data_IF_939119934581
#
_entry.id   IF_939119934581
#
_cell.length_a   1.000
_cell.length_b   1.000
_cell.length_c   1.000
_cell.angle_alpha   90.00
_cell.angle_beta   90.00
_cell.angle_gamma   90.00
#
_symmetry.space_group_name_H-M   'P 1'
#
loop_
_entity.id
_entity.type
_entity.pdbx_description
1 polymer ?
#
# COMPACT_ATOMS: atom_id res chain seq x y z
N UNK A 1 48.21 24.29 36.40
CA UNK A 1 47.94 23.95 34.78
C UNK A 1 48.18 25.67 34.21
N UNK A 2 48.98 25.48 32.93
CA UNK A 2 48.27 26.84 32.27
C UNK A 2 47.53 27.00 31.20
N UNK A 3 46.72 27.60 31.21
CA UNK A 3 45.67 27.80 30.61
C UNK A 3 45.55 28.54 29.63
N UNK A 4 46.02 29.69 30.05
CA UNK A 4 46.15 31.11 29.03
C UNK A 4 46.85 31.11 28.33
N UNK A 5 46.84 31.48 26.66
CA UNK A 5 47.81 31.90 25.71
C UNK A 5 49.21 32.97 26.41
N UNK A 6 50.38 32.18 25.80
CA UNK A 6 51.51 33.41 25.99
C UNK A 6 52.50 32.54 26.34
N UNK A 7 53.75 33.63 26.59
CA UNK A 7 55.06 32.39 26.72
C UNK A 7 54.89 32.31 28.46
N UNK A 8 54.94 31.00 28.99
CA UNK A 8 55.73 31.15 30.19
C UNK A 8 56.96 30.25 30.08
N UNK A 9 57.55 30.50 31.63
CA UNK A 9 59.03 29.94 31.46
C UNK A 9 58.60 28.85 32.30
N UNK A 10 59.95 27.51 32.00
CA UNK A 10 59.77 26.61 32.51
C UNK A 10 60.87 26.15 33.25
N UNK A 11 61.24 25.72 34.60
CA UNK A 11 62.67 25.24 34.92
C UNK A 11 63.47 24.24 34.22
N UNK A 12 64.52 24.09 33.21
CA UNK A 12 65.23 23.16 32.75
C UNK A 12 65.56 22.00 33.98
N UNK A 13 65.48 20.82 33.37
CA UNK A 13 66.01 19.72 34.16
C UNK A 13 64.54 18.95 35.42
N UNK A 14 63.78 20.63 35.85
CA UNK A 14 62.85 19.81 36.41
C UNK A 14 61.46 20.08 36.13
N UNK A 15 61.28 20.73 35.31
CA UNK A 15 59.46 20.69 34.62
C UNK A 15 59.44 20.25 33.38
N UNK A 16 57.84 18.91 33.76
CA UNK A 16 57.98 18.50 32.02
C UNK A 16 56.82 19.00 31.63
N UNK A 17 56.84 19.42 30.49
CA UNK A 17 55.20 20.14 29.98
C UNK A 17 54.82 18.89 29.36
N UNK A 18 53.39 18.75 30.01
CA UNK A 18 52.81 17.98 28.98
C UNK A 18 51.73 19.04 28.17
N UNK A 19 51.05 18.63 27.24
CA UNK A 19 50.36 19.12 26.11
C UNK A 19 49.28 18.35 25.83
N UNK A 20 48.07 19.24 26.21
CA UNK A 20 46.33 18.32 26.12
C UNK A 20 45.91 18.89 24.84
N UNK A 21 44.83 19.12 24.14
CA UNK A 21 44.69 19.57 22.71
C UNK A 21 43.11 19.91 23.65
N UNK A 22 42.49 20.90 23.35
CA UNK A 22 41.61 22.02 23.84
C UNK A 22 40.58 21.27 22.67
N UNK A 23 41.28 21.69 21.35
CA UNK A 23 39.99 20.96 20.63
C UNK A 23 38.79 19.77 20.74
N UNK A 24 37.45 19.83 20.07
CA UNK A 24 36.73 18.43 20.50
C UNK A 24 37.44 17.25 19.67
N UNK A 25 37.57 15.97 20.52
CA UNK A 25 37.91 14.66 20.35
C UNK A 25 36.68 13.96 19.70
N UNK A 26 37.00 13.35 18.91
CA UNK A 26 35.85 12.11 18.75
C UNK A 26 36.15 10.81 19.50
N UNK A 27 35.14 10.44 20.00
CA UNK A 27 35.31 9.09 20.17
C UNK A 27 34.21 7.81 19.49
N UNK A 28 34.57 6.87 18.77
CA UNK A 28 33.90 5.94 18.10
C UNK A 28 33.72 4.53 19.36
N UNK A 29 32.80 4.14 19.68
CA UNK A 29 32.49 2.77 19.86
C UNK A 29 32.50 1.88 19.30
N UNK A 30 32.82 0.56 19.66
CA UNK A 30 32.64 -0.45 18.48
C UNK A 30 31.41 -0.90 18.84
N UNK A 31 31.26 -1.67 17.73
CA UNK A 31 29.91 -2.46 17.58
C UNK A 31 29.63 -3.25 19.01
N UNK A 32 29.02 -3.18 19.61
CA UNK A 32 28.39 -4.02 20.54
C UNK A 32 26.85 -4.59 20.33
N UNK A 33 26.97 -6.17 21.01
CA UNK A 33 25.77 -6.88 20.48
C UNK A 33 25.40 -6.39 21.83
N UNK A 34 23.57 -5.86 22.02
CA UNK A 34 22.67 -5.57 23.28
C UNK A 34 21.13 -5.94 23.17
N UNK A 35 21.02 -6.82 24.18
CA UNK A 35 19.28 -7.25 23.99
C UNK A 35 18.39 -5.68 24.26
N UNK A 36 17.92 -5.44 23.69
CA UNK A 36 16.32 -4.83 23.81
C UNK A 36 15.50 -5.55 24.58
N UNK A 37 14.46 -4.62 25.25
CA UNK A 37 13.70 -4.78 26.20
C UNK A 37 12.83 -6.00 25.86
N UNK A 38 12.36 -5.89 24.85
CA UNK A 38 11.38 -6.85 23.79
C UNK A 38 12.16 -7.98 23.28
N UNK A 39 13.49 -8.49 23.93
CA UNK A 39 13.97 -9.29 23.82
C UNK A 39 14.71 -9.89 22.53
N UNK A 40 15.09 -8.87 21.59
CA UNK A 40 15.99 -8.48 20.16
C UNK A 40 17.18 -8.10 20.65
N UNK A 41 17.98 -9.03 19.30
CA UNK A 41 19.58 -8.60 19.93
C UNK A 41 20.13 -7.39 18.64
N UNK A 42 20.22 -6.35 18.51
CA UNK A 42 21.24 -5.61 18.22
C UNK A 42 22.52 -5.30 17.85
N UNK A 43 23.18 -5.23 16.85
CA UNK A 43 24.55 -4.41 17.13
C UNK A 43 24.05 -2.92 16.91
N UNK A 44 25.02 -2.32 18.31
CA UNK A 44 24.49 -0.87 18.62
C UNK A 44 26.55 0.14 18.01
N UNK A 45 26.40 0.84 17.44
CA UNK A 45 27.94 1.34 17.60
C UNK A 45 26.94 2.71 17.74
N UNK A 46 28.17 3.12 19.14
CA UNK A 46 27.75 4.85 19.31
C UNK A 46 28.96 5.85 19.13
N UNK A 47 28.96 6.79 18.90
CA UNK A 47 29.36 7.86 18.72
C UNK A 47 29.93 9.08 19.49
N UNK A 48 30.46 9.51 19.98
CA UNK A 48 30.48 11.27 20.97
C UNK A 48 31.86 11.62 20.85
N UNK A 49 31.37 12.83 21.14
CA UNK A 49 32.27 13.65 21.01
C UNK A 49 32.79 14.18 22.38
N UNK A 50 33.76 14.98 22.59
CA UNK A 50 34.30 15.02 23.87
C UNK A 50 35.15 15.88 23.98
N UNK A 51 35.95 16.70 24.93
CA UNK A 51 36.99 17.44 25.35
C UNK A 51 37.50 17.24 26.15
N UNK A 52 38.53 17.60 27.00
CA UNK A 52 39.54 18.08 28.01
C UNK A 52 39.08 19.54 28.60
N UNK A 53 38.48 19.64 29.65
CA UNK A 53 38.15 20.72 30.30
C UNK A 53 38.70 21.38 31.54
N UNK A 54 38.80 19.97 31.99
CA UNK A 54 40.13 20.30 33.32
C UNK A 54 41.51 19.29 33.49
N UNK A 55 42.45 20.12 32.68
CA UNK A 55 43.32 19.17 32.35
C UNK A 55 44.59 18.94 33.30
N UNK A 56 44.35 19.28 34.45
CA UNK A 56 44.99 19.13 35.97
C UNK A 56 44.11 17.41 36.30
N UNK A 57 42.86 17.22 36.53
CA UNK A 57 42.63 16.46 37.19
C UNK A 57 42.51 14.87 35.98
N UNK A 58 42.32 15.62 34.67
CA UNK A 58 42.49 14.70 33.67
C UNK A 58 43.97 14.09 33.51
N UNK A 59 44.91 14.89 33.73
CA UNK A 59 46.62 14.62 34.47
C UNK A 59 46.39 13.24 35.25
N UNK A 60 45.81 13.56 36.41
CA UNK A 60 45.55 13.42 37.78
C UNK A 60 44.75 11.62 37.34
N UNK A 61 43.83 11.44 36.61
CA UNK A 61 42.55 11.09 36.75
C UNK A 61 43.30 9.96 35.38
N UNK A 62 43.49 10.46 34.01
CA UNK A 62 43.77 9.63 33.24
C UNK A 62 45.04 9.39 32.25
N UNK A 63 45.79 10.43 32.69
CA UNK A 63 47.04 10.82 32.05
C UNK A 63 47.38 11.45 30.34
N UNK A 64 46.76 10.59 29.73
CA UNK A 64 46.80 10.33 28.68
C UNK A 64 45.55 10.23 27.97
N UNK A 65 45.07 10.66 26.63
CA UNK A 65 43.89 10.49 25.90
C UNK A 65 43.67 8.98 24.90
N UNK A 66 44.90 7.88 25.31
CA UNK A 66 44.35 6.42 25.12
C UNK A 66 43.79 5.73 26.33
N UNK A 67 44.03 6.44 27.38
CA UNK A 67 43.59 5.54 29.11
C UNK A 67 41.57 6.75 28.90
N UNK A 68 41.89 7.64 28.03
CA UNK A 68 40.45 8.76 28.36
C UNK A 68 39.70 7.88 27.37
N UNK A 69 40.01 7.40 26.08
CA UNK A 69 39.61 6.65 25.44
C UNK A 69 39.36 4.95 25.94
N UNK A 70 39.47 4.37 26.88
CA UNK A 70 39.40 3.43 27.16
C UNK A 70 38.67 3.64 27.90
N UNK A 71 38.12 4.68 28.76
CA UNK A 71 37.50 4.64 29.98
C UNK A 71 36.27 5.31 29.58
N UNK A 72 36.15 6.35 28.40
CA UNK A 72 35.28 6.38 27.65
C UNK A 72 34.50 5.25 26.83
N UNK A 73 35.12 4.31 26.50
CA UNK A 73 34.61 3.25 26.36
C UNK A 73 33.83 2.16 27.11
N UNK A 74 34.37 2.00 28.56
CA UNK A 74 33.49 1.80 29.39
C UNK A 74 32.35 2.26 30.21
N UNK A 75 32.30 3.43 30.30
CA UNK A 75 31.35 4.56 30.54
C UNK A 75 30.50 4.41 29.25
N UNK A 76 30.53 4.91 28.28
CA UNK A 76 29.42 5.25 27.06
C UNK A 76 29.15 3.99 26.57
N UNK A 77 30.03 2.88 26.70
CA UNK A 77 28.90 1.27 26.34
C UNK A 77 27.91 0.86 27.41
N UNK A 78 28.93 1.15 28.55
CA UNK A 78 27.97 0.28 29.84
C UNK A 78 26.47 1.17 29.76
N UNK A 79 26.37 2.76 29.57
CA UNK A 79 25.02 3.50 29.40
C UNK A 79 24.23 3.45 28.29
N UNK A 80 24.99 2.88 27.21
CA UNK A 80 24.18 2.83 25.83
C UNK A 80 23.14 0.97 26.39
N UNK A 81 24.29 -0.24 26.64
CA UNK A 81 23.75 -1.23 27.30
C UNK A 81 22.56 -0.72 27.69
N UNK A 82 22.79 -0.04 28.99
CA UNK A 82 21.47 0.12 29.89
C UNK A 82 20.71 0.65 29.75
N UNK A 83 20.72 1.96 28.54
CA UNK A 83 19.56 2.45 28.11
C UNK A 83 18.63 1.58 26.78
N UNK A 84 19.51 0.72 26.15
CA UNK A 84 18.65 0.29 25.04
C UNK A 84 18.26 -0.89 25.75
N UNK A 85 18.52 -1.67 26.66
CA UNK A 85 18.16 -2.54 27.40
C UNK A 85 16.81 -2.60 28.11
N UNK A 86 16.33 -0.98 28.37
CA UNK A 86 15.64 -0.58 29.10
C UNK A 86 13.96 -0.37 28.56
N UNK A 87 14.28 -0.24 26.88
CA UNK A 87 13.30 0.21 25.72
C UNK A 87 13.19 -0.66 24.40
N UNK A 88 11.98 -0.89 24.02
CA UNK A 88 11.71 -1.63 23.35
C UNK A 88 12.61 -1.59 21.86
N UNK A 89 12.72 -2.17 20.89
CA UNK A 89 13.53 -1.75 19.77
C UNK A 89 13.06 -0.66 18.90
N UNK A 90 12.21 -0.63 18.87
CA UNK A 90 11.06 0.68 18.13
C UNK A 90 11.18 1.66 18.59
N UNK A 91 11.96 1.82 20.07
CA UNK A 91 12.09 3.47 20.38
C UNK A 91 13.34 4.17 19.86
N UNK A 92 14.55 2.97 19.68
CA UNK A 92 16.08 2.99 19.77
C UNK A 92 16.25 3.39 18.22
N UNK A 93 15.10 2.87 17.23
CA UNK A 93 15.11 3.18 16.32
C UNK A 93 13.92 4.20 15.63
N UNK A 94 13.17 4.54 15.82
CA UNK A 94 12.19 5.62 15.97
C UNK A 94 12.63 7.26 16.39
N UNK A 95 12.37 8.45 16.01
CA UNK A 95 12.40 9.67 16.81
C UNK A 95 11.01 10.13 17.23
N UNK A 96 9.97 9.63 16.02
CA UNK A 96 8.47 10.05 15.80
C UNK A 96 7.62 9.16 15.44
N UNK A 97 6.01 9.03 15.77
CA UNK A 97 5.34 8.28 15.04
C UNK A 97 4.72 8.85 13.70
N UNK A 98 5.14 8.04 12.88
CA UNK A 98 4.60 8.24 11.74
C UNK A 98 3.31 8.25 11.32
N UNK A 99 2.34 8.86 10.82
CA UNK A 99 1.15 8.92 10.63
C UNK A 99 1.37 8.72 8.79
N UNK A 100 0.69 7.51 8.83
CA UNK A 100 0.37 6.97 7.35
C UNK A 100 -0.93 7.52 7.19
N UNK A 101 -0.53 8.50 5.90
CA UNK A 101 -1.63 9.59 5.57
C UNK A 101 -2.63 8.93 4.60
N UNK A 102 -2.22 7.37 4.06
CA UNK A 102 -3.35 6.44 3.24
C UNK A 102 -4.21 5.77 4.50
N UNK A 103 -5.51 6.26 3.84
CA UNK A 103 -6.93 5.81 4.39
C UNK A 103 -6.69 4.26 4.29
N UNK A 104 -5.94 3.69 3.58
CA UNK A 104 -6.28 2.35 3.69
C UNK A 104 -5.27 1.40 4.85
N UNK A 105 -4.57 1.71 5.45
CA UNK A 105 -3.46 2.04 7.08
C UNK A 105 -4.94 2.33 7.99
N UNK A 106 -5.56 3.25 7.78
CA UNK A 106 -6.60 3.59 9.15
C UNK A 106 -7.45 2.63 9.60
N UNK A 107 -8.24 2.27 8.02
CA UNK A 107 -8.89 1.05 8.57
C UNK A 107 -8.84 -0.49 9.04
N UNK A 108 -7.68 -0.54 9.26
CA UNK A 108 -6.72 -1.85 9.41
C UNK A 108 -6.78 -2.13 10.91
N UNK A 109 -7.24 -2.40 12.05
CA UNK A 109 -6.97 -2.61 13.07
C UNK A 109 -5.67 -3.85 13.45
N UNK A 110 -5.88 -4.17 12.69
CA UNK A 110 -4.29 -5.24 12.23
C UNK A 110 -3.16 -4.99 11.90
N UNK A 111 -2.98 -3.77 11.45
CA UNK A 111 -2.05 -2.86 10.69
C UNK A 111 -1.45 -1.75 12.26
N UNK A 112 -3.03 -1.50 12.81
CA UNK A 112 -2.71 -0.61 14.26
C UNK A 112 -2.02 -1.36 15.01
N UNK A 113 -2.24 -2.11 15.60
CA UNK A 113 -1.14 -3.21 16.26
C UNK A 113 -0.09 -3.90 15.98
N UNK A 114 0.39 -3.51 14.90
CA UNK A 114 1.42 -3.24 14.68
C UNK A 114 2.26 -2.36 14.50
N UNK A 115 1.92 -1.12 14.38
CA UNK A 115 2.23 0.32 14.93
C UNK A 115 2.65 0.79 16.01
N UNK A 116 3.57 0.01 16.80
CA UNK A 116 4.10 -0.06 18.28
C UNK A 116 4.08 1.39 18.63
N UNK A 117 3.26 2.31 19.31
CA UNK A 117 3.77 3.69 19.19
C UNK A 117 4.88 4.30 20.16
N UNK A 118 5.62 5.03 19.53
CA UNK A 118 6.98 5.83 20.00
C UNK A 118 6.32 6.45 20.68
N UNK A 119 6.67 6.81 22.30
CA UNK A 119 6.57 7.12 23.28
C UNK A 119 7.51 7.75 23.62
N UNK A 120 9.37 7.68 23.87
CA UNK A 120 10.20 8.28 23.78
C UNK A 120 10.85 8.88 22.84
N UNK A 121 11.16 7.67 22.01
CA UNK A 121 11.88 7.81 20.19
C UNK A 121 13.51 8.11 20.97
N UNK A 122 14.10 7.83 19.75
CA UNK A 122 15.77 7.87 19.66
C UNK A 122 15.72 8.80 20.22
N UNK A 123 15.98 9.97 19.96
CA UNK A 123 16.92 11.33 20.78
C UNK A 123 16.55 11.83 22.41
N UNK A 124 15.34 11.21 22.72
CA UNK A 124 15.50 10.96 24.42
C UNK A 124 15.84 10.16 24.98
N UNK A 125 16.39 9.01 24.16
CA UNK A 125 17.01 7.95 24.67
C UNK A 125 18.67 8.31 24.24
N UNK A 126 18.96 8.87 23.26
CA UNK A 126 20.49 9.43 23.63
C UNK A 126 20.90 10.46 24.52
N UNK A 127 19.68 11.50 24.24
CA UNK A 127 20.10 12.50 25.55
C UNK A 127 20.17 11.96 27.34
N UNK A 128 19.35 11.20 27.33
CA UNK A 128 19.71 9.98 28.54
C UNK A 128 20.63 9.55 28.74
N UNK A 129 21.39 8.66 27.61
CA UNK A 129 22.75 8.62 27.78
C UNK A 129 23.86 9.09 27.93
N UNK A 130 23.73 10.33 26.91
CA UNK A 130 24.47 12.02 27.21
C UNK A 130 24.71 12.07 28.85
N UNK A 131 23.38 12.45 29.63
CA UNK A 131 23.01 13.17 30.91
C UNK A 131 23.86 11.67 31.98
N UNK A 132 23.69 10.83 31.89
CA UNK A 132 24.25 9.49 32.37
C UNK A 132 26.00 9.68 32.44
N UNK A 133 26.44 9.53 30.94
CA UNK A 133 27.49 9.90 30.59
C UNK A 133 28.21 10.81 31.30
N UNK A 134 27.62 12.16 31.02
CA UNK A 134 28.15 13.42 31.23
C UNK A 134 28.40 13.36 32.86
N UNK A 135 27.73 13.14 33.96
CA UNK A 135 27.89 12.90 34.73
C UNK A 135 28.78 12.10 35.71
N UNK A 136 29.44 11.16 35.05
CA UNK A 136 30.30 10.16 35.48
C UNK A 136 31.82 10.85 34.91
N UNK A 137 31.60 11.03 33.74
CA UNK A 137 32.81 11.81 32.67
C UNK A 137 33.59 12.69 33.46
N UNK A 138 32.61 14.03 34.25
CA UNK A 138 33.58 15.10 34.98
C UNK A 138 33.89 14.82 35.76
N UNK A 139 33.93 13.68 36.25
CA UNK A 139 34.88 13.33 37.79
C UNK A 139 36.26 13.30 37.34
N UNK A 140 36.55 12.96 35.53
CA UNK A 140 37.79 12.72 35.36
C UNK A 140 38.56 13.60 34.72
N UNK A 141 37.76 15.34 34.61
CA UNK A 141 37.88 16.24 33.98
C UNK A 141 37.82 16.42 32.21
N UNK A 142 37.16 15.43 31.97
CA UNK A 142 36.12 15.41 30.39
C UNK A 142 34.89 16.00 30.67
N UNK A 143 34.67 16.77 29.54
CA UNK A 143 33.57 17.38 28.96
C UNK A 143 32.70 16.61 28.09
N UNK A 144 31.64 15.81 28.32
CA UNK A 144 31.22 14.69 27.23
C UNK A 144 29.77 16.23 26.07
N UNK A 145 30.35 16.49 25.27
CA UNK A 145 29.26 17.52 24.46
C UNK A 145 28.27 16.81 24.44
N UNK A 146 28.30 15.65 23.08
CA UNK A 146 26.99 14.94 22.76
C UNK A 146 27.35 13.50 22.43
N UNK A 147 26.50 12.69 22.67
CA UNK A 147 26.56 11.23 22.04
C UNK A 147 25.69 10.96 21.71
N UNK A 148 25.73 10.00 19.87
CA UNK A 148 24.75 9.73 19.27
C UNK A 148 24.94 8.06 18.65
N UNK A 149 24.05 7.26 18.57
CA UNK A 149 23.91 6.31 17.80
C UNK A 149 24.22 6.30 16.63
N UNK A 150 25.59 5.91 15.81
CA UNK A 150 25.50 6.30 14.77
C UNK A 150 24.85 4.50 13.43
N UNK A 151 24.77 3.51 14.62
CA UNK A 151 24.60 2.46 13.59
C UNK A 151 23.62 1.47 14.59
N UNK A 152 22.47 1.07 14.09
CA UNK A 152 21.84 -0.14 14.82
C UNK A 152 21.42 -1.09 13.73
N UNK A 153 22.24 -2.44 14.39
CA UNK A 153 21.87 -3.27 13.03
C UNK A 153 21.23 -4.77 13.73
N UNK A 154 20.44 -5.50 13.35
CA UNK A 154 19.76 -6.69 13.76
C UNK A 154 21.11 -7.85 13.59
N UNK A 155 21.17 -8.49 14.65
CA UNK A 155 22.11 -10.10 14.54
C UNK A 155 21.84 -10.87 12.99
N UNK A 156 22.77 -11.32 12.23
CA UNK A 156 22.57 -11.91 11.02
C UNK A 156 20.79 -12.58 11.45
N UNK A 157 21.01 -13.35 11.95
CA UNK A 157 20.00 -14.68 12.32
C UNK A 157 18.88 -14.13 12.34
N UNK A 158 18.50 -13.03 13.38
CA UNK A 158 17.42 -12.22 13.39
C UNK A 158 16.83 -11.14 12.29
N UNK A 159 17.98 -10.88 11.26
CA UNK A 159 17.57 -10.17 10.42
C UNK A 159 16.83 -11.21 9.40
N UNK A 160 17.52 -11.93 8.86
CA UNK A 160 16.61 -13.20 8.04
C UNK A 160 15.51 -13.34 8.16
N UNK A 161 14.39 -13.37 9.42
CA UNK A 161 13.54 -13.85 10.16
C UNK A 161 12.93 -13.00 10.09
N UNK A 162 13.00 -11.54 10.39
CA UNK A 162 12.30 -10.20 10.18
C UNK A 162 12.15 -10.07 8.80
N UNK A 163 13.37 -10.27 7.55
CA UNK A 163 13.03 -10.15 6.02
C UNK A 163 12.24 -10.53 5.35
N UNK A 164 12.51 -12.24 5.64
CA UNK A 164 11.10 -13.19 5.80
C UNK A 164 9.35 -12.73 6.18
N UNK A 165 9.63 -12.26 7.47
CA UNK A 165 8.24 -11.75 7.26
C UNK A 165 7.71 -11.02 6.72
N UNK A 166 8.59 -9.45 6.95
CA UNK A 166 8.15 -8.56 5.93
C UNK A 166 7.71 -9.15 4.83
N UNK A 167 8.59 -9.94 3.97
CA UNK A 167 8.30 -10.16 2.67
C UNK A 167 6.91 -11.02 2.62
N UNK A 168 7.13 -12.04 3.25
CA UNK A 168 5.22 -13.00 3.64
C UNK A 168 4.28 -11.42 3.82
N UNK A 169 4.44 -10.70 4.79
CA UNK A 169 3.22 -9.57 5.12
C UNK A 169 3.34 -8.85 3.57
N UNK A 170 4.00 -8.23 3.02
CA UNK A 170 3.70 -7.66 1.48
C UNK A 170 3.27 -8.35 0.58
N UNK A 171 3.19 -9.85 0.84
CA UNK A 171 2.67 -10.65 -0.13
C UNK A 171 1.21 -11.04 0.41
N UNK A 172 1.04 -10.70 1.18
CA UNK A 172 -0.05 -10.79 2.09
C UNK A 172 -1.01 -9.65 1.84
N UNK A 173 -0.61 -8.36 2.16
CA UNK A 173 -1.60 -7.58 1.57
C UNK A 173 -1.64 -6.90 0.09
N UNK A 174 -0.80 -7.39 -0.65
CA UNK A 174 -0.66 -7.73 -2.38
C UNK A 174 -1.59 -8.64 -2.52
N UNK A 175 -1.58 -9.46 -2.18
CA UNK A 175 -2.64 -10.34 -2.46
C UNK A 175 -4.00 -10.56 -1.91
N UNK A 176 -4.61 -8.98 -0.72
CA UNK A 176 -5.57 -8.96 -0.52
C UNK A 176 -5.90 -8.00 -1.64
N UNK A 177 -5.02 -6.77 -1.79
CA UNK A 177 -5.59 -5.76 -2.99
C UNK A 177 -5.91 -5.97 -4.27
N UNK A 178 -5.19 -7.58 -4.66
CA UNK A 178 -5.48 -8.06 -5.91
C UNK A 178 -6.97 -8.72 -5.91
N UNK A 179 -7.18 -9.11 -5.17
CA UNK A 179 -8.32 -9.74 -4.63
C UNK A 179 -9.57 -9.15 -4.38
N UNK A 180 -9.47 -8.00 -3.91
CA UNK A 180 -10.89 -7.09 -3.78
C UNK A 180 -10.16 -5.89 -4.93
N UNK A 181 -9.35 -5.94 -6.04
CA UNK A 181 -9.77 -5.95 -7.33
C UNK A 181 -10.36 -6.84 -8.21
N UNK A 182 -10.17 -7.64 -8.05
CA UNK A 182 -10.68 -8.33 -8.84
C UNK A 182 -11.92 -8.84 -8.33
N UNK A 183 -12.75 -8.46 -7.09
CA UNK A 183 -14.01 -8.61 -6.97
C UNK A 183 -14.94 -7.36 -7.52
N UNK A 184 -14.12 -6.17 -7.20
CA UNK A 184 -14.59 -5.17 -7.61
C UNK A 184 -14.90 -5.06 -9.40
N UNK A 185 -13.90 -5.64 -10.56
CA UNK A 185 -13.91 -6.02 -11.69
C UNK A 185 -14.89 -6.82 -11.66
N UNK A 186 -15.31 -7.72 -10.90
CA UNK A 186 -16.33 -8.86 -11.25
C UNK A 186 -18.01 -8.00 -10.96
N UNK A 187 -17.80 -7.18 -9.92
CA UNK A 187 -19.20 -6.66 -9.77
C UNK A 187 -19.54 -5.19 -10.64
N UNK A 188 -18.21 -4.73 -11.30
CA UNK A 188 -18.70 -3.72 -12.64
C UNK A 188 -19.22 -4.51 -13.82
N UNK A 189 -18.50 -5.64 -13.93
CA UNK A 189 -19.10 -6.59 -15.10
C UNK A 189 -20.37 -7.03 -14.79
N UNK A 190 -20.79 -7.56 -14.19
CA UNK A 190 -21.91 -7.94 -13.20
C UNK A 190 -22.95 -7.19 -13.67
N UNK A 191 -22.70 -5.78 -13.33
CA UNK A 191 -23.53 -4.56 -13.28
C UNK A 191 -24.08 -4.16 -14.79
N UNK A 192 -22.97 -4.10 -15.68
CA UNK A 192 -22.65 -3.48 -16.90
C UNK A 192 -23.16 -4.45 -17.62
N UNK A 193 -23.49 -6.14 -17.22
CA UNK A 193 -24.34 -7.45 -18.35
C UNK A 193 -25.79 -6.98 -17.70
N UNK A 194 -25.66 -6.81 -16.99
CA UNK A 194 -27.69 -6.64 -16.29
C UNK A 194 -28.16 -5.21 -16.73
N UNK A 195 -26.97 -4.35 -16.99
CA UNK A 195 -27.68 -2.66 -17.10
C UNK A 195 -27.67 -2.93 -19.06
N UNK A 196 -26.87 -4.14 -19.89
CA UNK A 196 -27.21 -4.37 -20.94
C UNK A 196 -28.32 -5.14 -21.31
N UNK A 197 -28.66 -6.15 -20.47
CA UNK A 197 -29.84 -6.97 -21.01
C UNK A 197 -31.02 -6.10 -20.80
N UNK A 198 -31.23 -5.51 -19.71
CA UNK A 198 -32.40 -4.51 -19.33
C UNK A 198 -32.36 -3.72 -20.74
N UNK A 199 -31.72 -2.73 -20.89
CA UNK A 199 -31.53 -1.72 -22.42
C UNK A 199 -32.14 -2.95 -23.83
N UNK A 200 -31.69 -3.68 -23.58
CA UNK A 200 -31.46 -4.56 -24.90
C UNK A 200 -33.17 -5.20 -25.24
N UNK A 201 -33.12 -5.79 -23.74
CA UNK A 201 -34.74 -6.39 -23.61
C UNK A 201 -35.66 -5.17 -23.46
N UNK A 202 -35.39 -4.06 -23.23
CA UNK A 202 -36.22 -2.57 -23.07
C UNK A 202 -36.75 -2.44 -24.89
N UNK A 203 -35.51 -2.47 -25.38
CA UNK A 203 -35.35 -1.75 -27.17
C UNK A 203 -36.35 -2.80 -28.08
N UNK A 204 -35.58 -4.30 -27.70
CA UNK A 204 -36.73 -5.09 -28.28
C UNK A 204 -38.21 -5.16 -27.69
N UNK A 205 -38.11 -5.35 -26.85
CA UNK A 205 -40.15 -4.81 -26.10
C UNK A 205 -40.72 -3.98 -27.34
N UNK A 206 -40.19 -2.54 -27.72
CA UNK A 206 -40.41 -1.52 -27.77
C UNK A 206 -40.91 -1.65 -29.38
N UNK A 207 -39.65 -2.27 -30.19
CA UNK A 207 -39.65 -2.95 -31.40
C UNK A 207 -40.93 -3.34 -31.91
N UNK A 208 -41.23 -4.74 -30.43
CA UNK A 208 -41.85 -5.31 -31.20
C UNK A 208 -42.95 -4.95 -30.63
N UNK A 209 -43.65 -3.80 -29.62
CA UNK A 209 -44.57 -2.97 -29.94
C UNK A 209 -45.21 -1.95 -31.12
N UNK A 210 -44.10 -1.30 -31.58
CA UNK A 210 -44.52 -0.66 -32.68
C UNK A 210 -44.73 -1.52 -34.37
N UNK A 211 -43.88 -2.59 -34.06
CA UNK A 211 -44.22 -3.59 -35.09
C UNK A 211 -45.84 -4.03 -35.19
N UNK A 212 -46.35 -4.43 -34.01
CA UNK A 212 -47.56 -5.03 -33.86
C UNK A 212 -48.72 -4.05 -33.91
N UNK A 213 -48.45 -2.66 -33.57
CA UNK A 213 -49.42 -2.37 -33.98
C UNK A 213 -49.17 -1.44 -35.25
N UNK A 214 -48.32 -1.43 -35.68
CA UNK A 214 -48.37 -1.20 -37.45
C UNK A 214 -48.78 -2.39 -38.22
N UNK A 215 -48.80 -3.44 -37.93
CA UNK A 215 -49.46 -4.40 -38.42
C UNK A 215 -51.02 -4.41 -38.42
N UNK A 216 -51.21 -4.23 -36.75
CA UNK A 216 -52.40 -4.16 -36.34
C UNK A 216 -53.70 -3.40 -37.49
N UNK A 217 -52.69 -1.58 -37.44
CA UNK A 217 -53.01 -0.71 -38.34
C UNK A 217 -53.14 -1.14 -39.68
N UNK A 218 -52.45 -1.52 -40.46
CA UNK A 218 -51.98 -2.37 -41.68
C UNK A 218 -53.13 -3.23 -41.84
N UNK A 219 -53.25 -4.29 -41.19
CA UNK A 219 -54.59 -5.36 -41.35
C UNK A 219 -56.10 -4.87 -40.84
N UNK A 220 -56.16 -3.76 -40.39
CA UNK A 220 -57.44 -2.98 -39.98
C UNK A 220 -57.57 -1.80 -41.25
N UNK A 221 -56.72 -1.64 -42.06
CA UNK A 221 -56.63 -0.76 -43.20
C UNK A 221 -56.92 -1.18 -44.48
N UNK A 222 -56.18 -3.20 -44.67
CA UNK A 222 -57.03 -3.95 -45.68
C UNK A 222 -58.49 -4.60 -45.12
N UNK A 223 -58.49 -4.71 -44.29
CA UNK A 223 -59.78 -5.65 -43.72
C UNK A 223 -60.94 -4.02 -44.12
N UNK A 224 -61.07 -2.91 -44.03
CA UNK A 224 -62.05 -1.86 -44.22
C UNK A 224 -61.70 -1.95 -45.70
N UNK A 225 -60.89 -1.95 -46.20
CA UNK A 225 -60.54 -2.01 -48.15
C UNK A 225 -61.61 -3.14 -48.53
N UNK A 226 -61.28 -4.43 -47.90
CA UNK A 226 -61.97 -5.57 -48.26
C UNK A 226 -63.30 -5.44 -47.96
N UNK A 227 -63.71 -5.00 -47.38
CA UNK A 227 -65.20 -5.12 -46.81
C UNK A 227 -66.24 -4.01 -47.67
N UNK A 228 -65.68 -3.50 -48.60
CA UNK A 228 -66.40 -2.34 -49.72
C UNK A 228 -66.77 -2.98 -50.33
N UNK A 229 -66.13 -4.30 -50.98
CA UNK A 229 -66.97 -5.09 -52.13
C UNK A 229 -65.98 -6.82 -51.49
N UNK A 230 -66.80 -7.53 -50.52
CA UNK A 230 -65.90 -8.70 -49.91
C UNK A 230 -66.02 -9.85 -51.54
N UNK A 231 -67.27 -9.69 -52.70
CA UNK A 231 -67.27 -10.32 -54.04
C UNK A 231 -65.67 -10.17 -54.86
N UNK A 232 -65.25 -9.04 -54.87
CA UNK A 232 -64.18 -8.46 -55.88
C UNK A 232 -62.68 -9.49 -54.65
N UNK A 233 -63.15 -8.60 -53.59
CA UNK A 233 -61.61 -9.47 -52.86
C UNK A 233 -61.83 -10.88 -52.54
N UNK A 234 -63.53 -11.77 -52.73
CA UNK A 234 -62.72 -13.12 -52.79
C UNK A 234 -61.86 -13.52 -54.33
N UNK A 235 -62.88 -12.59 -55.25
CA UNK A 235 -62.17 -12.94 -56.68
C UNK A 235 -60.84 -13.01 -56.80
N UNK A 236 -60.53 -11.66 -56.64
CA UNK A 236 -59.37 -11.16 -56.34
C UNK A 236 -58.29 -12.00 -55.99
N UNK A 237 -58.79 -12.94 -54.26
CA UNK A 237 -57.97 -13.57 -53.38
C UNK A 237 -57.71 -15.02 -54.55
N UNK A 238 -58.60 -15.50 -54.87
CA UNK A 238 -58.63 -16.97 -55.62
C UNK A 238 -58.12 -16.72 -57.09
N UNK A 239 -58.01 -15.47 -57.59
CA UNK A 239 -57.04 -15.55 -58.52
C UNK A 239 -55.98 -15.20 -58.49
N UNK A 240 -55.14 -14.76 -57.16
CA UNK A 240 -53.75 -14.75 -57.01
C UNK A 240 -53.45 -16.26 -56.16
N UNK A 241 -53.89 -16.89 -55.38
CA UNK A 241 -54.01 -18.07 -55.08
C UNK A 241 -53.89 -19.60 -56.28
N UNK A 242 -54.75 -18.98 -57.46
CA UNK A 242 -54.66 -20.04 -58.86
C UNK A 242 -53.03 -19.81 -59.32
N UNK A 243 -52.66 -18.51 -59.16
CA UNK A 243 -50.93 -18.11 -59.91
C UNK A 243 -50.26 -18.92 -58.72
N UNK A 244 -50.43 -18.91 -58.12
CA UNK A 244 -49.26 -19.70 -56.40
C UNK A 244 -49.61 -20.79 -56.56
N UNK A 245 -50.40 -21.36 -56.61
CA UNK A 245 -51.05 -22.80 -56.60
C UNK A 245 -50.46 -23.95 -57.70
N UNK A 246 -50.80 -22.62 -59.00
CA UNK A 246 -50.80 -23.46 -60.93
C UNK A 246 -49.57 -23.18 -60.78
N UNK A 247 -48.55 -23.87 -60.92
CA UNK A 247 -47.39 -23.88 -61.86
C UNK A 247 -47.36 -25.00 -62.74
N UNK A 248 -46.42 -24.99 -63.50
CA UNK A 248 -46.03 -25.86 -64.57
C UNK A 248 -45.43 -27.65 -63.96
N UNK A 249 -45.52 -27.51 -62.81
CA UNK A 249 -45.36 -28.88 -62.50
C UNK A 249 -46.46 -29.31 -61.77
N UNK A 250 -47.57 -28.83 -61.63
CA UNK A 250 -48.76 -29.01 -60.63
C UNK A 250 -50.07 -29.98 -61.10
N UNK A 251 -49.85 -31.17 -61.00
CA UNK A 251 -50.93 -31.95 -61.11
C UNK A 251 -52.38 -31.48 -61.04
N UNK A 252 -53.14 -30.95 -60.92
CA UNK A 252 -54.67 -30.99 -60.72
C UNK A 252 -55.88 -31.79 -60.92
N UNK A 253 -56.10 -32.39 -59.98
CA UNK A 253 -57.13 -33.49 -60.24
C UNK A 253 -58.10 -32.76 -59.34
N UNK A 254 -59.21 -32.16 -60.63
CA UNK A 254 -60.54 -31.21 -59.59
C UNK A 254 -61.70 -32.29 -59.99
N UNK A 255 -62.40 -32.09 -58.91
CA UNK A 255 -63.56 -32.51 -58.33
C UNK A 255 -64.58 -31.49 -59.23
N UNK A 256 -65.84 -32.03 -59.73
CA UNK A 256 -66.61 -30.91 -60.21
C UNK A 256 -67.26 -29.84 -59.06
N UNK A 257 -67.45 -30.09 -57.87
CA UNK A 257 -68.18 -29.71 -56.81
C UNK A 257 -67.52 -28.37 -55.97
N UNK A 258 -65.79 -28.44 -56.25
CA UNK A 258 -65.24 -27.39 -55.34
C UNK A 258 -65.13 -26.09 -55.52
N UNK A 259 -65.34 -25.17 -54.41
CA UNK A 259 -65.55 -23.74 -54.64
C UNK A 259 -64.62 -23.12 -55.04
N UNK A 260 -63.29 -23.30 -54.73
CA UNK A 260 -62.09 -22.83 -54.77
C UNK A 260 -61.95 -22.76 -56.60
N UNK A 261 -62.27 -23.64 -57.48
CA UNK A 261 -62.67 -23.47 -58.78
C UNK A 261 -63.83 -23.03 -59.47
N UNK A 262 -64.89 -22.09 -58.74
CA UNK A 262 -65.91 -21.73 -58.54
C UNK A 262 -65.39 -20.49 -59.95
N UNK A 263 -65.09 -19.95 -60.24
CA UNK A 263 -64.83 -19.00 -61.46
C UNK A 263 -63.98 -19.27 -62.56
N UNK A 264 -63.45 -20.65 -62.54
CA UNK A 264 -63.10 -21.62 -63.96
C UNK A 264 -64.40 -22.19 -64.43
N UNK A 265 -65.98 -22.50 -63.75
CA UNK A 265 -66.64 -23.01 -64.10
C UNK A 265 -67.28 -21.91 -64.98
N UNK A 266 -67.59 -20.92 -64.26
CA UNK A 266 -68.60 -19.80 -64.55
C UNK A 266 -68.18 -18.23 -64.07
N UNK A 267 -67.76 -17.19 -65.25
CA UNK A 267 -66.97 -15.91 -65.16
C UNK A 267 -68.55 -14.54 -64.84
N UNK A 268 -69.69 -15.48 -64.34
CA UNK A 268 -70.75 -15.11 -64.12
C UNK A 268 -71.56 -15.49 -62.82
N UNK A 269 -71.81 -14.37 -62.01
CA UNK A 269 -73.12 -15.08 -61.05
C UNK A 269 -74.36 -14.64 -61.31
N UNK A 270 -75.24 -16.43 -61.37
CA UNK A 270 -76.80 -16.50 -61.17
C UNK A 270 -76.50 -16.16 -59.56
#
# INVERSE_FOLDING_TARGET
>A
PVVDPGLHFKAPLVDKVNRFDRRWLEWTGDPNQIPTRDKKYIWVESFARWRIAEPLLFFQRLRDERNAQSRLDDIIDGETRNAIASFNLIEAVRVSNRVFEDEEYQDNAALQEYLEKVEQGREKITRRILERAKAVVSEFGVELVDVQIKRINYVEEVQVKVFERMISERRRIAARSRSEGMGRSAEIRGQKERELRSIRSGAYKRAQEIKGKADAEASLIYANAYNLDPEFFQFQRTMEAYRTTVDSTTTLLLGTDTDFYRYLRSPTRR
#
